data_IF_451680097972
#
_entry.id   IF_451680097972
#
_cell.length_a   1.000
_cell.length_b   1.000
_cell.length_c   1.000
_cell.angle_alpha   90.00
_cell.angle_beta   90.00
_cell.angle_gamma   90.00
#
_symmetry.space_group_name_H-M   'P 1'
#
loop_
_entity.id
_entity.type
_entity.pdbx_description
1 polymer ?
#
# COMPACT_ATOMS: atom_id res chain seq x y z
N UNK A 1 0.72 -4.09 -15.80
CA UNK A 1 1.30 -3.29 -14.38
C UNK A 1 1.40 -3.97 -13.05
N UNK A 2 0.38 -5.19 -12.92
CA UNK A 2 1.07 -5.96 -11.30
C UNK A 2 2.63 -6.79 -11.34
N UNK A 3 3.21 -6.83 -12.59
CA UNK A 3 4.25 -7.54 -13.08
C UNK A 3 5.58 -6.59 -12.10
N UNK A 4 5.04 -4.99 -12.10
CA UNK A 4 6.44 -3.93 -11.45
C UNK A 4 6.00 -4.01 -10.07
N UNK A 5 4.84 -4.61 -9.42
CA UNK A 5 5.08 -4.29 -7.84
C UNK A 5 5.97 -5.50 -6.96
N UNK A 6 6.75 -4.52 -6.14
CA UNK A 6 7.48 -5.22 -5.26
C UNK A 6 6.70 -6.60 -4.68
N UNK A 7 7.50 -8.05 -4.10
CA UNK A 7 6.31 -8.60 -3.52
C UNK A 7 5.84 -7.81 -2.51
N UNK A 8 6.15 -7.11 -1.48
CA UNK A 8 5.53 -6.94 -0.14
C UNK A 8 4.06 -5.83 -1.04
N UNK A 9 4.40 -5.46 -1.93
CA UNK A 9 2.97 -4.75 -2.38
C UNK A 9 2.27 -5.50 -2.84
N UNK A 10 2.53 -6.96 -4.08
CA UNK A 10 1.64 -7.57 -4.63
C UNK A 10 1.14 -8.26 -3.49
N UNK A 11 1.78 -8.56 -2.53
CA UNK A 11 0.63 -9.06 -1.21
C UNK A 11 -0.26 -9.15 -0.45
N UNK A 12 -0.17 -7.46 -0.23
CA UNK A 12 -1.15 -6.83 0.54
C UNK A 12 -1.99 -6.65 -0.59
N UNK A 13 -1.91 -6.17 -2.09
CA UNK A 13 -2.40 -6.28 -2.90
C UNK A 13 -3.94 -7.23 -2.92
N UNK A 14 -3.35 -8.50 -2.95
CA UNK A 14 -4.08 -9.69 -3.08
C UNK A 14 -4.79 -9.73 -2.00
N UNK A 15 -4.01 -9.87 -0.45
CA UNK A 15 -5.18 -9.73 0.37
C UNK A 15 -5.86 -8.48 0.54
N UNK A 16 -5.96 -7.80 -0.25
CA UNK A 16 -6.95 -6.55 -0.02
C UNK A 16 -8.30 -6.70 -0.84
N UNK A 17 -7.69 -7.85 -2.14
CA UNK A 17 -9.16 -8.25 -2.96
C UNK A 17 -9.70 -8.95 -2.37
N UNK A 18 -8.95 -10.18 -1.36
CA UNK A 18 -10.23 -11.31 -0.36
C UNK A 18 -10.52 -10.49 0.22
N UNK A 19 -9.87 -9.34 1.31
CA UNK A 19 -10.37 -8.85 2.45
C UNK A 19 -11.52 -8.28 1.73
N UNK A 20 -11.70 -7.20 0.75
CA UNK A 20 -12.71 -6.97 -0.18
C UNK A 20 -13.72 -7.48 -0.21
N UNK A 21 -13.80 -8.74 -1.09
CA UNK A 21 -14.76 -9.80 -1.14
C UNK A 21 -15.02 -10.26 0.09
N UNK A 22 -14.68 -10.76 1.04
CA UNK A 22 -15.18 -11.03 2.40
C UNK A 22 -15.97 -9.71 3.42
N UNK A 23 -15.98 -8.51 2.75
CA UNK A 23 -16.82 -7.74 3.34
C UNK A 23 -17.75 -7.08 2.47
N UNK A 24 -17.61 -7.69 1.10
CA UNK A 24 -18.83 -7.42 0.20
C UNK A 24 -18.80 -5.72 -0.54
N UNK A 25 -17.40 -5.66 -0.53
CA UNK A 25 -17.41 -3.94 -1.30
C UNK A 25 -17.25 -4.26 -2.83
N UNK A 26 -18.08 -3.12 -3.81
CA UNK A 26 -17.71 -4.10 -4.77
C UNK A 26 -16.22 -3.78 -5.61
N UNK A 27 -15.44 -2.53 -4.80
CA UNK A 27 -14.13 -1.85 -5.19
C UNK A 27 -12.80 -2.34 -4.19
N UNK A 28 -11.76 -2.51 -4.54
CA UNK A 28 -11.04 -2.73 -3.58
C UNK A 28 -10.59 -1.24 -3.36
N UNK A 29 -10.76 -0.74 -2.85
CA UNK A 29 -10.49 0.76 -2.36
C UNK A 29 -9.03 1.08 -1.74
N UNK A 30 -8.27 2.12 -1.33
CA UNK A 30 -7.28 2.39 -0.95
C UNK A 30 -7.17 2.03 0.90
N UNK A 31 -8.36 2.21 0.94
CA UNK A 31 -8.03 2.01 2.80
C UNK A 31 -8.19 0.46 3.20
N UNK A 32 -8.76 -0.45 1.67
CA UNK A 32 -8.43 -1.75 1.86
C UNK A 32 -7.09 -2.53 1.79
N UNK A 33 -6.52 -1.33 0.84
CA UNK A 33 -4.96 -1.40 0.58
C UNK A 33 -4.16 -1.47 1.76
N UNK A 34 -4.30 -0.07 1.82
CA UNK A 34 -3.38 0.32 3.57
C UNK A 34 -3.54 -0.54 4.72
N UNK A 35 -5.06 -1.25 5.04
CA UNK A 35 -5.44 -2.05 5.79
C UNK A 35 -4.27 -3.11 5.67
N UNK A 36 -4.06 -3.79 4.38
CA UNK A 36 -3.44 -5.49 4.23
C UNK A 36 -2.00 -4.44 4.53
N UNK A 37 -1.49 -3.84 4.12
CA UNK A 37 0.16 -2.98 4.09
C UNK A 37 0.70 -3.07 5.30
N UNK A 38 -0.90 -2.30 6.41
CA UNK A 38 -0.40 -2.35 7.75
C UNK A 38 -0.23 -3.66 8.61
N UNK A 39 -0.19 -4.89 8.35
CA UNK A 39 -0.43 -5.65 8.84
C UNK A 39 0.66 -6.41 8.57
N UNK A 40 1.46 -6.09 7.35
CA UNK A 40 2.54 -6.83 6.93
C UNK A 40 4.28 -6.27 8.02
N UNK A 41 5.08 -7.43 8.45
CA UNK A 41 6.03 -6.38 9.58
C UNK A 41 6.73 -5.74 8.47
N UNK A 42 7.78 -4.37 9.31
CA UNK A 42 8.66 -3.70 8.57
C UNK A 42 8.82 -3.45 6.90
N UNK A 43 7.46 -3.04 7.08
CA UNK A 43 7.29 -2.61 5.21
C UNK A 43 7.88 -1.36 5.11
N UNK A 44 8.35 -0.52 4.21
CA UNK A 44 8.83 0.35 3.77
C UNK A 44 7.43 1.86 4.52
N UNK A 45 6.42 1.54 4.33
CA UNK A 45 5.33 2.33 5.16
C UNK A 45 5.59 2.61 6.54
N UNK A 46 6.10 1.32 7.32
CA UNK A 46 6.11 1.21 8.70
C UNK A 46 7.21 2.31 8.99
N UNK A 47 8.06 2.26 7.97
CA UNK A 47 9.58 3.38 8.64
C UNK A 47 9.13 4.59 8.23
N UNK A 48 8.05 4.87 6.79
CA UNK A 48 8.05 6.50 7.10
C UNK A 48 6.86 6.95 7.48
N UNK A 49 6.18 5.80 8.29
CA UNK A 49 5.20 6.44 9.19
C UNK A 49 5.90 6.26 10.66
N UNK A 50 6.81 5.74 11.21
CA UNK A 50 7.66 6.31 12.46
C UNK A 50 8.44 7.27 12.12
N UNK A 51 9.45 7.69 10.96
CA UNK A 51 9.81 9.06 10.91
C UNK A 51 9.39 10.15 10.65
N UNK A 52 7.78 9.95 10.41
CA UNK A 52 6.64 10.85 10.25
C UNK A 52 5.65 10.97 11.64
N UNK A 53 6.13 10.57 12.56
CA UNK A 53 5.93 10.11 13.87
C UNK A 53 4.55 9.94 14.02
N UNK A 54 3.63 9.33 12.88
CA UNK A 54 2.74 8.70 13.12
C UNK A 54 1.92 7.49 13.99
N UNK A 55 1.11 7.86 14.49
CA UNK A 55 0.77 6.94 15.55
C UNK A 55 0.00 5.40 14.79
N UNK A 56 0.35 4.52 14.38
CA UNK A 56 -0.19 3.50 13.87
C UNK A 56 -1.29 3.38 14.48
N UNK A 57 -2.07 2.89 16.10
CA UNK A 57 -2.59 2.72 16.47
C UNK A 57 -3.84 3.66 15.72
N UNK A 58 -3.78 4.84 16.38
CA UNK A 58 -4.32 5.91 15.67
C UNK A 58 -5.17 5.53 13.85
N UNK A 59 -3.87 5.39 13.21
CA UNK A 59 -3.76 5.21 11.73
C UNK A 59 -4.65 3.87 11.29
N UNK A 60 -4.85 2.63 11.62
CA UNK A 60 -5.30 1.56 11.86
C UNK A 60 -7.07 1.70 12.42
N UNK A 61 -7.10 2.69 13.61
CA UNK A 61 -8.59 2.74 13.72
C UNK A 61 -9.40 3.36 12.70
N UNK A 62 -8.82 4.88 12.45
CA UNK A 62 -8.95 5.26 11.20
C UNK A 62 -9.49 4.88 10.22
N UNK A 63 -8.36 3.79 9.37
CA UNK A 63 -8.80 2.86 8.21
C UNK A 63 -9.82 2.10 8.19
N UNK A 64 -10.03 1.28 9.69
CA UNK A 64 -11.70 0.76 10.05
C UNK A 64 -12.23 1.53 10.28
N UNK A 65 -12.18 2.44 10.36
CA UNK A 65 -13.73 3.94 10.06
C UNK A 65 -14.24 4.07 8.72
N UNK A 66 -12.82 4.33 7.88
CA UNK A 66 -13.28 4.35 6.52
C UNK A 66 -13.43 3.13 6.04
N UNK A 67 -12.61 1.67 5.87
CA UNK A 67 -13.87 0.76 5.64
C UNK A 67 -15.40 0.34 5.66
N UNK A 68 -15.46 1.34 7.16
CA UNK A 68 -17.10 0.87 7.81
C UNK A 68 -17.99 1.61 6.97
N UNK A 69 -17.71 2.80 5.82
CA UNK A 69 -18.75 3.78 5.38
C UNK A 69 -18.51 2.99 4.19
N UNK A 70 -17.74 2.31 3.73
CA UNK A 70 -17.64 1.72 2.34
C UNK A 70 -19.18 0.97 1.70
N UNK A 71 -19.56 0.92 1.06
CA UNK A 71 -20.45 0.41 0.37
C UNK A 71 -20.23 -0.82 0.03
N UNK A 72 -21.66 -1.59 1.01
CA UNK A 72 -21.12 -3.24 1.00
C UNK A 72 -22.63 -3.81 0.43
N UNK A 73 -22.83 -5.10 0.01
CA UNK A 73 -23.50 -6.21 -0.23
C UNK A 73 -23.44 -6.35 -2.13
N UNK A 74 -22.27 -6.08 -2.20
CA UNK A 74 -22.02 -6.79 -3.84
C UNK A 74 -21.52 -7.81 -3.61
N UNK A 75 -21.80 -8.69 -4.63
CA UNK A 75 -22.18 -10.31 -4.86
C UNK A 75 -20.34 -10.71 -5.45
N UNK A 76 -19.27 -9.93 -5.98
CA UNK A 76 -18.09 -9.67 -6.41
C UNK A 76 -18.00 -8.51 -6.57
N UNK A 77 -16.48 -8.81 -6.71
CA UNK A 77 -15.29 -7.60 -6.70
C UNK A 77 -15.48 -7.23 -7.78
N UNK A 78 -15.86 -5.85 -8.02
CA UNK A 78 -16.04 -5.42 -9.94
C UNK A 78 -14.18 -4.97 -9.93
N UNK A 79 -13.36 -4.56 -9.55
CA UNK A 79 -12.31 -4.30 -9.70
C UNK A 79 -11.36 -3.04 -8.37
N UNK A 80 -10.50 -2.42 -9.22
CA UNK A 80 -10.07 -1.63 -8.31
C UNK A 80 -10.62 -0.17 -8.13
N UNK A 81 -10.35 0.50 -6.92
CA UNK A 81 -11.23 1.92 -7.17
C UNK A 81 -10.32 2.68 -8.11
N UNK A 82 -11.02 3.98 -8.32
CA UNK A 82 -9.80 4.89 -9.49
C UNK A 82 -8.76 5.32 -9.07
N UNK A 83 -8.81 5.72 -7.47
CA UNK A 83 -8.07 6.16 -6.38
C UNK A 83 -6.89 5.22 -6.37
N UNK A 84 -6.91 3.82 -6.23
CA UNK A 84 -6.06 2.68 -6.49
C UNK A 84 -5.51 2.60 -7.55
N UNK A 85 -6.07 2.89 -8.81
CA UNK A 85 -5.73 2.89 -9.91
C UNK A 85 -4.13 3.59 -10.40
N UNK A 86 -4.82 4.40 -9.93
CA UNK A 86 -3.91 6.39 -10.16
C UNK A 86 -3.00 6.17 -9.64
N UNK A 87 -2.76 5.62 -8.24
CA UNK A 87 -1.59 5.44 -7.05
C UNK A 87 -0.81 4.78 -7.79
N UNK A 88 -0.98 3.57 -7.83
CA UNK A 88 0.04 2.53 -9.16
C UNK A 88 0.69 2.98 -10.39
N UNK A 89 -0.39 3.93 -11.04
CA UNK A 89 0.44 4.63 -12.46
C UNK A 89 1.14 5.70 -11.92
N UNK A 90 1.12 6.53 -11.17
CA UNK A 90 2.03 7.12 -10.64
C UNK A 90 3.06 6.92 -9.73
N UNK A 91 2.94 6.17 -8.88
CA UNK A 91 3.82 5.07 -8.04
C UNK A 91 5.19 4.50 -9.00
N UNK A 92 4.54 4.27 -10.31
CA UNK A 92 5.16 3.55 -11.49
C UNK A 92 6.46 4.82 -12.03
N UNK A 93 5.80 5.77 -12.46
CA UNK A 93 6.12 6.40 -13.01
C UNK A 93 7.44 7.45 -12.19
N UNK A 94 7.00 7.54 -10.62
CA UNK A 94 8.17 7.79 -9.79
C UNK A 94 9.01 6.70 -9.15
N UNK A 95 8.97 5.77 -9.64
CA UNK A 95 9.80 4.41 -8.92
C UNK A 95 10.91 4.94 -10.42
N UNK A 96 10.50 4.53 -11.63
CA UNK A 96 10.99 4.67 -12.56
C UNK A 96 12.32 5.63 -13.26
N UNK A 97 11.15 6.82 -12.97
CA UNK A 97 11.72 8.17 -13.14
C UNK A 97 12.95 9.04 -11.88
N UNK A 98 12.35 8.90 -11.10
CA UNK A 98 12.69 9.73 -10.24
C UNK A 98 13.52 8.74 -9.56
N UNK A 99 13.49 7.17 -8.95
CA UNK A 99 14.09 6.73 -7.51
C UNK A 99 14.90 6.00 -9.04
N UNK A 100 14.70 5.62 -10.11
CA UNK A 100 15.40 4.35 -10.60
C UNK A 100 15.58 3.15 -10.84
N UNK A 101 13.90 3.52 -10.11
CA UNK A 101 13.86 1.51 -9.44
C UNK A 101 12.52 1.00 -10.40
N UNK A 102 13.15 -0.36 -10.51
CA UNK A 102 12.56 -1.02 -11.47
C UNK A 102 10.84 -2.18 -10.59
N UNK A 103 10.71 -1.47 -9.32
CA UNK A 103 9.78 -2.04 -8.87
C UNK A 103 8.69 -0.83 -8.42
N UNK A 104 7.63 -1.28 -7.96
CA UNK A 104 6.59 -0.26 -7.04
C UNK A 104 6.82 -0.80 -5.64
N UNK A 105 7.41 -0.31 -4.76
CA UNK A 105 7.68 -0.31 -3.59
C UNK A 105 6.24 0.11 -2.32
N UNK A 106 6.50 0.12 -1.18
CA UNK A 106 5.49 0.61 -1.09
C UNK A 106 6.16 2.40 -0.55
N UNK A 107 7.04 2.62 -0.51
CA UNK A 107 8.01 3.71 0.03
C UNK A 107 7.23 4.74 -1.68
N UNK A 108 7.13 4.21 -2.54
CA UNK A 108 7.01 4.48 -3.89
C UNK A 108 5.67 5.12 -4.33
N UNK A 109 4.89 4.26 -3.39
CA UNK A 109 3.51 4.21 -3.45
C UNK A 109 2.96 5.46 -2.22
N UNK A 110 3.35 5.57 -1.24
CA UNK A 110 3.09 6.74 -0.06
C UNK A 110 3.44 7.70 -0.88
N UNK A 111 4.65 7.85 -1.37
CA UNK A 111 4.91 9.08 -2.35
C UNK A 111 4.03 9.31 -3.15
N UNK A 112 3.72 8.40 -4.03
CA UNK A 112 2.61 8.88 -5.39
C UNK A 112 0.80 9.60 -4.21
N UNK A 113 0.83 8.91 -3.76
CA UNK A 113 -0.33 9.66 -2.58
C UNK A 113 0.12 10.47 -1.99
N UNK A 114 0.91 10.88 -1.67
CA UNK A 114 1.08 12.68 -0.92
C UNK A 114 1.61 13.39 -1.87
N UNK A 115 2.07 13.13 -3.02
CA UNK A 115 2.74 14.40 -4.32
C UNK A 115 1.53 14.28 -5.20
N UNK A 116 0.31 13.47 -5.57
CA UNK A 116 -0.78 13.84 -6.21
C UNK A 116 -1.73 14.48 -5.31
N UNK A 117 -2.51 15.78 -5.63
CA UNK A 117 -3.23 16.40 -4.90
C UNK A 117 -4.57 15.46 -4.55
N UNK A 118 -4.83 15.49 -5.88
CA UNK A 118 -6.47 14.19 -5.47
C UNK A 118 -5.88 12.89 -4.60
N UNK A 119 -4.87 12.36 -4.91
CA UNK A 119 -4.89 11.23 -4.32
C UNK A 119 -4.47 11.44 -2.74
N UNK A 120 -3.62 12.74 -2.70
CA UNK A 120 -3.27 12.98 -1.01
C UNK A 120 -4.68 13.32 -0.30
N UNK A 121 -5.76 14.14 -1.11
CA UNK A 121 -6.67 14.21 -0.58
C UNK A 121 -7.69 13.48 0.07
N UNK A 122 -7.88 12.06 -1.14
CA UNK A 122 -8.12 10.73 -0.60
C UNK A 122 -7.76 10.55 0.30
N UNK A 123 -6.29 10.20 0.19
CA UNK A 123 -5.83 9.72 1.74
C UNK A 123 -6.08 10.18 2.88
N UNK A 124 -5.79 11.44 2.77
CA UNK A 124 -6.27 12.39 4.57
C UNK A 124 -7.64 12.21 4.90
N UNK A 125 -8.61 11.82 3.51
CA UNK A 125 -9.79 11.78 3.55
C UNK A 125 -9.53 10.32 4.75
N UNK A 126 -9.08 9.33 4.69
CA UNK A 126 -8.76 8.33 5.29
C UNK A 126 -8.44 8.20 6.96
N UNK A 127 -7.27 9.11 6.61
CA UNK A 127 -6.69 9.67 8.24
C UNK A 127 -5.90 10.59 7.92
N UNK A 128 -6.53 11.94 8.63
CA UNK A 128 -5.64 13.32 8.91
C UNK A 128 -4.29 12.75 9.76
N UNK A 129 -3.78 11.99 10.16
CA UNK A 129 -2.79 11.86 11.28
C UNK A 129 -1.67 11.57 9.95
N UNK A 130 -1.77 11.58 8.84
CA UNK A 130 -0.90 10.79 7.66
C UNK A 130 -0.23 12.83 7.28
N UNK A 131 -1.02 13.69 7.67
CA UNK A 131 -0.36 15.07 7.30
C UNK A 131 1.00 15.30 8.18
N UNK A 132 0.80 14.65 9.36
CA UNK A 132 2.37 14.53 9.79
C UNK A 132 3.39 14.20 8.71
N UNK A 133 3.07 13.38 7.51
CA UNK A 133 4.17 13.00 6.71
C UNK A 133 4.66 14.44 5.91
N UNK A 134 6.12 15.03 6.13
CA UNK A 134 6.29 16.15 5.28
C UNK A 134 6.03 15.90 3.59
N UNK A 135 6.00 16.30 2.50
CA UNK A 135 5.40 16.26 1.28
C UNK A 135 6.76 17.06 0.72
N UNK A 136 7.19 18.00 1.19
CA UNK A 136 8.55 19.12 0.64
C UNK A 136 9.79 18.35 1.08
N UNK A 137 10.52 17.94 0.41
CA UNK A 137 11.44 17.06 0.33
C UNK A 137 11.60 15.58 0.55
N UNK A 138 10.22 15.32 0.42
CA UNK A 138 10.11 13.66 0.07
C UNK A 138 11.03 13.20 -0.55
N UNK A 139 11.12 13.37 -1.61
CA UNK A 139 11.60 12.90 -2.71
C UNK A 139 13.36 12.27 -2.53
N UNK A 140 14.01 13.07 -1.33
CA UNK A 140 15.47 13.26 -1.31
C UNK A 140 15.10 12.06 0.29
N UNK A 141 14.27 12.42 1.10
CA UNK A 141 14.13 12.04 2.54
C UNK A 141 13.56 9.96 2.52
N UNK A 142 13.08 9.97 1.73
CA UNK A 142 12.54 8.68 1.35
C UNK A 142 13.65 7.43 1.54
N UNK A 143 14.62 7.84 0.29
CA UNK A 143 15.66 7.01 -0.05
C UNK A 143 16.49 6.58 1.04
N UNK A 144 16.97 7.61 2.28
CA UNK A 144 17.26 7.65 3.61
C UNK A 144 16.70 7.10 4.46
N UNK A 145 14.98 7.22 4.96
CA UNK A 145 14.16 6.58 5.50
C UNK A 145 13.82 4.63 5.73
N UNK A 146 13.72 4.76 4.20
CA UNK A 146 13.79 3.29 3.70
C UNK A 146 15.33 1.97 3.56
N UNK A 147 16.42 2.72 3.86
CA UNK A 147 17.86 2.46 3.75
C UNK A 147 17.61 0.72 4.60
N UNK A 148 18.38 -0.27 3.92
CA UNK A 148 18.29 -1.65 4.28
C UNK A 148 16.78 -2.33 4.72
N UNK A 149 15.62 -1.19 3.72
CA UNK A 149 14.23 -2.43 4.17
C UNK A 149 14.13 -3.47 3.56
N UNK A 150 13.60 -4.69 4.32
CA UNK A 150 12.97 -5.87 2.89
C UNK A 150 12.64 -5.28 2.03
N UNK A 151 11.82 -4.64 1.81
CA UNK A 151 11.53 -4.49 0.23
C UNK A 151 12.82 -4.05 -0.84
N UNK A 152 13.63 -3.22 -0.70
CA UNK A 152 14.86 -3.07 -1.27
C UNK A 152 15.69 -4.51 -1.24
N UNK A 153 15.92 -5.71 -1.07
CA UNK A 153 16.26 -6.89 -1.58
C UNK A 153 15.27 -7.91 -2.28
N UNK A 154 13.89 -7.59 -2.34
CA UNK A 154 12.69 -8.23 -3.05
C UNK A 154 12.72 -8.81 -4.04
N UNK A 155 13.22 -10.26 -4.82
CA UNK A 155 12.48 -10.33 -6.10
C UNK A 155 11.69 -9.46 -7.19
N UNK A 156 11.67 -9.24 -7.94
CA UNK A 156 10.74 -8.84 -9.11
C UNK A 156 10.16 -10.31 -9.43
N UNK A 157 8.50 -9.70 -9.21
CA UNK A 157 7.20 -10.80 -9.64
C UNK A 157 7.32 -11.52 -10.56
N UNK A 158 8.25 -10.92 -11.83
CA UNK A 158 8.60 -11.35 -12.99
C UNK A 158 9.17 -12.33 -13.17
N UNK A 159 10.35 -12.63 -12.21
CA UNK A 159 11.34 -13.63 -12.03
C UNK A 159 10.93 -14.71 -11.55
N UNK A 160 10.04 -14.98 -10.84
CA UNK A 160 9.53 -15.65 -10.20
C UNK A 160 8.34 -16.82 -10.30
N UNK A 161 8.37 -17.97 -10.49
CA UNK A 161 7.01 -18.85 -11.16
C UNK A 161 6.55 -18.52 -9.60
N UNK A 162 5.68 -17.75 -9.22
CA UNK A 162 5.29 -17.42 -7.78
C UNK A 162 3.71 -18.91 -7.85
N UNK A 163 4.54 -19.52 -7.52
CA UNK A 163 3.70 -20.02 -7.05
C UNK A 163 2.45 -20.46 -5.93
N UNK A 164 1.29 -20.40 -5.98
CA UNK A 164 0.77 -20.44 -4.78
C UNK A 164 1.04 -20.25 -3.25
N UNK A 165 1.47 -21.39 -3.50
CA UNK A 165 1.97 -22.33 -2.35
C UNK A 165 3.02 -21.63 -1.27
N UNK A 166 3.61 -20.85 -1.34
CA UNK A 166 4.63 -19.55 -0.57
C UNK A 166 3.46 -18.33 -0.23
N UNK A 167 1.94 -17.88 -0.51
CA UNK A 167 1.66 -17.49 -0.26
C UNK A 167 0.67 -17.52 0.76
N UNK A 168 0.42 -19.08 1.09
CA UNK A 168 -0.29 -19.67 2.21
C UNK A 168 0.56 -19.68 3.69
N UNK A 169 1.73 -20.07 3.22
CA UNK A 169 2.79 -19.85 3.92
C UNK A 169 3.40 -18.76 5.05
N UNK A 170 2.89 -17.95 4.09
CA UNK A 170 2.98 -16.30 5.05
C UNK A 170 2.02 -16.09 5.65
N UNK A 171 0.78 -16.28 4.92
CA UNK A 171 -0.66 -16.33 5.65
C UNK A 171 -0.94 -17.40 6.95
N UNK A 172 -0.44 -18.39 7.15
CA UNK A 172 -0.28 -19.46 7.58
C UNK A 172 -0.01 -18.87 9.44
N UNK A 173 0.74 -17.85 9.10
CA UNK A 173 1.50 -16.96 10.63
C UNK A 173 1.00 -15.91 10.99
N UNK A 174 -0.10 -15.50 10.21
CA UNK A 174 -1.19 -14.10 10.63
C UNK A 174 -2.44 -14.57 11.24
N UNK A 175 -3.09 -15.86 11.65
CA UNK A 175 -3.80 -16.22 12.33
C UNK A 175 -3.46 -17.03 13.66
N UNK A 176 -4.17 -16.36 14.55
CA UNK A 176 -4.41 -16.00 16.21
C UNK A 176 -4.90 -17.55 16.33
#
# INVERSE_FOLDING_TARGET
MFGKLGGTLFISIESAADFCKLRGNPYVDLAHWLHQLLQLPDSDLHRILRHGEVDSAVLDRDIARALAVLPCGAGSVSGFSPHLQLAIEHAWVLATLTFGDRRIRSAWLIAALMKTPELRRALLGISSSLQAIPVDGLEHQLPLWITNSPEASEPHCEDTDFSRDRCAAACARCLP
#
